data_IF_491634360765
#
_entry.id   IF_491634360765
#
_cell.length_a   1.000
_cell.length_b   1.000
_cell.length_c   1.000
_cell.angle_alpha   90.00
_cell.angle_beta   90.00
_cell.angle_gamma   90.00
#
_symmetry.space_group_name_H-M   'P 1'
#
loop_
_entity.id
_entity.type
_entity.pdbx_description
1 polymer ?
#
# COMPACT_ATOMS: atom_id res chain seq x y z
N UNK A 1 -6.53 17.31 -5.39
CA UNK A 1 -6.39 17.33 -4.13
C UNK A 1 -8.17 16.16 -4.25
N UNK A 2 -7.87 15.07 -4.22
CA UNK A 2 -8.55 13.91 -3.67
C UNK A 2 -8.52 14.05 -2.15
N UNK A 3 -9.08 14.59 -1.18
CA UNK A 3 -9.36 14.50 0.13
C UNK A 3 -10.31 13.54 -0.04
N UNK A 4 -9.70 12.13 0.03
CA UNK A 4 -11.16 11.27 0.40
C UNK A 4 -10.84 10.78 1.97
N UNK A 5 -11.94 11.04 2.71
CA UNK A 5 -12.32 10.67 3.74
C UNK A 5 -12.83 9.29 3.96
N UNK A 6 -12.11 8.37 3.62
CA UNK A 6 -12.69 7.04 3.44
C UNK A 6 -13.45 6.69 5.04
N UNK A 7 -14.89 6.75 4.94
CA UNK A 7 -15.64 5.55 5.73
C UNK A 7 -16.40 4.89 4.46
N UNK A 8 -15.64 4.44 3.24
CA UNK A 8 -16.35 3.91 2.12
C UNK A 8 -15.49 2.65 2.04
N UNK A 9 -15.63 1.23 1.95
CA UNK A 9 -15.48 0.06 1.09
C UNK A 9 -14.98 0.06 -0.05
N UNK A 10 -14.03 0.39 -0.43
CA UNK A 10 -13.79 0.01 -2.52
C UNK A 10 -13.73 -1.29 -2.84
N UNK A 11 -15.10 -1.58 -2.60
CA UNK A 11 -15.52 -2.44 -3.72
C UNK A 11 -16.10 -1.59 -4.84
N UNK A 12 -15.48 -1.58 -5.90
CA UNK A 12 -15.41 -1.59 -7.19
C UNK A 12 -15.57 -3.21 -7.82
N UNK A 13 -16.08 -3.89 -8.03
CA UNK A 13 -16.65 -4.66 -8.88
C UNK A 13 -15.69 -5.29 -10.21
N UNK A 14 -14.91 -6.15 -9.81
CA UNK A 14 -14.40 -7.07 -11.27
C UNK A 14 -13.70 -6.04 -12.16
N UNK A 15 -13.04 -5.07 -11.67
CA UNK A 15 -12.49 -4.06 -12.81
C UNK A 15 -11.31 -3.79 -12.33
N UNK A 16 -9.86 -4.21 -13.34
CA UNK A 16 -8.95 -3.95 -12.79
C UNK A 16 -8.49 -2.11 -12.70
N UNK A 17 -8.32 -1.64 -11.29
CA UNK A 17 -8.77 -0.18 -11.49
C UNK A 17 -7.11 0.18 -11.33
N UNK A 18 -6.82 0.99 -12.40
CA UNK A 18 -5.48 1.43 -13.10
C UNK A 18 -5.13 2.69 -12.30
N UNK A 19 -4.73 3.44 -11.46
CA UNK A 19 -4.23 4.51 -10.67
C UNK A 19 -2.77 4.98 -10.98
N UNK A 20 -2.90 5.83 -11.59
CA UNK A 20 -1.97 7.11 -11.87
C UNK A 20 -1.61 8.38 -11.08
N UNK A 21 -0.48 8.61 -10.73
CA UNK A 21 -0.58 10.14 -10.17
C UNK A 21 -1.71 9.87 -9.09
N UNK A 22 -1.71 9.34 -8.05
CA UNK A 22 -2.38 9.37 -7.00
C UNK A 22 -1.64 9.59 -5.44
N UNK A 23 -2.13 10.74 -4.93
CA UNK A 23 -1.53 11.18 -3.64
C UNK A 23 -2.73 10.89 -2.28
N UNK A 24 -2.25 10.27 -1.68
CA UNK A 24 -3.29 9.87 -0.36
C UNK A 24 -2.70 9.97 0.63
N UNK A 25 -3.86 10.46 1.31
CA UNK A 25 -3.45 11.10 3.34
C UNK A 25 -4.51 10.85 3.79
N UNK A 26 -4.22 10.71 5.33
CA UNK A 26 -5.26 9.99 5.86
C UNK A 26 -4.79 8.99 6.99
N UNK A 27 -6.15 8.15 7.51
CA UNK A 27 -5.90 7.14 8.11
C UNK A 27 -7.20 5.87 7.71
N UNK A 28 -6.20 5.01 7.48
CA UNK A 28 -7.29 3.76 6.67
C UNK A 28 -7.25 2.93 7.53
N UNK A 29 -8.58 1.89 7.45
CA UNK A 29 -9.13 1.17 8.28
C UNK A 29 -9.62 -0.04 7.02
N UNK A 30 -9.51 -1.27 7.30
CA UNK A 30 -10.28 -2.29 6.59
C UNK A 30 -10.52 -1.83 5.27
N UNK A 31 -8.88 -1.64 4.57
CA UNK A 31 -9.03 -1.28 3.07
C UNK A 31 -8.25 -2.03 2.15
N UNK A 32 -8.77 -2.46 1.12
CA UNK A 32 -8.93 -3.50 0.08
C UNK A 32 -8.20 -3.12 -0.75
N UNK A 33 -7.33 -3.26 -2.17
CA UNK A 33 -7.22 -2.56 -3.08
C UNK A 33 -6.36 -3.56 -4.16
N UNK A 34 -7.07 -3.36 -5.14
CA UNK A 34 -6.81 -4.42 -6.39
C UNK A 34 -6.01 -3.23 -7.45
N UNK A 35 -5.46 -3.76 -8.28
CA UNK A 35 -4.81 -3.16 -9.72
C UNK A 35 -3.56 -2.97 -9.87
N UNK A 36 -3.48 -1.23 -10.67
CA UNK A 36 -1.99 -1.18 -11.06
C UNK A 36 -1.89 0.07 -10.55
N UNK A 37 -0.76 0.66 -9.67
CA UNK A 37 -0.50 2.10 -9.05
C UNK A 37 0.58 2.18 -9.90
N UNK A 38 0.32 3.23 -10.14
CA UNK A 38 1.52 3.77 -10.72
C UNK A 38 2.10 5.18 -10.54
N UNK A 39 3.12 5.78 -9.93
CA UNK A 39 3.30 7.20 -9.46
C UNK A 39 2.31 7.47 -8.20
N UNK A 40 2.68 6.78 -7.09
CA UNK A 40 1.57 6.83 -6.45
C UNK A 40 2.15 7.08 -4.90
N UNK A 41 1.57 8.27 -4.42
CA UNK A 41 2.02 8.48 -2.88
C UNK A 41 1.12 8.52 -1.54
N UNK A 42 1.90 7.43 -0.50
CA UNK A 42 0.38 7.25 0.30
C UNK A 42 1.01 7.66 2.01
N UNK A 43 0.46 8.67 2.28
CA UNK A 43 1.05 8.64 4.04
C UNK A 43 -0.22 8.70 5.07
N UNK A 44 0.38 7.84 5.81
CA UNK A 44 -0.87 7.96 6.78
C UNK A 44 -0.83 6.65 7.96
N UNK A 45 -1.90 6.28 8.22
CA UNK A 45 -1.81 5.14 9.46
C UNK A 45 -2.57 4.25 8.70
N UNK A 46 -2.17 2.90 8.61
CA UNK A 46 -2.75 1.92 7.84
C UNK A 46 -3.28 0.78 9.02
N UNK A 47 -4.42 0.39 9.27
CA UNK A 47 -4.74 -0.57 9.54
C UNK A 47 -5.69 -1.99 8.92
N UNK A 48 -5.41 -2.96 8.91
CA UNK A 48 -5.95 -4.07 8.29
C UNK A 48 -6.49 -4.05 6.76
N UNK A 49 -4.91 -3.90 6.27
CA UNK A 49 -5.32 -2.98 4.88
C UNK A 49 -4.67 -4.18 4.19
N UNK A 50 -5.45 -4.69 2.65
CA UNK A 50 -4.66 -5.72 1.84
C UNK A 50 -4.83 -4.73 0.57
N UNK A 51 -3.36 -5.05 -0.23
CA UNK A 51 -3.04 -4.28 -1.46
C UNK A 51 -2.70 -5.84 -2.25
N UNK A 52 -3.03 -5.49 -3.39
CA UNK A 52 -3.24 -6.72 -4.32
C UNK A 52 -2.84 -5.92 -5.99
N UNK A 53 -1.65 -6.19 -6.55
CA UNK A 53 -1.34 -5.90 -8.17
C UNK A 53 -0.05 -5.31 -8.31
N UNK A 54 0.09 -4.74 -9.45
CA UNK A 54 1.63 -3.84 -9.80
C UNK A 54 1.79 -2.42 -9.53
N UNK A 55 2.74 -2.49 -8.65
CA UNK A 55 3.16 -0.78 -7.92
C UNK A 55 4.26 -0.78 -8.74
N UNK A 56 4.47 0.47 -9.56
CA UNK A 56 5.42 1.53 -9.95
C UNK A 56 5.69 2.60 -9.61
N UNK A 57 7.03 3.19 -9.29
CA UNK A 57 7.26 4.06 -8.59
C UNK A 57 6.69 5.22 -7.46
N UNK A 58 6.11 3.95 -6.85
CA UNK A 58 5.58 3.81 -5.19
C UNK A 58 5.88 4.52 -4.09
N UNK A 59 5.54 5.22 -3.10
CA UNK A 59 5.93 5.54 -1.94
C UNK A 59 5.37 5.27 -0.54
N UNK A 60 4.98 4.76 0.10
CA UNK A 60 4.52 4.48 1.22
C UNK A 60 5.13 5.09 2.70
N UNK A 61 4.32 6.05 3.39
CA UNK A 61 4.87 6.96 4.65
C UNK A 61 3.93 6.53 5.84
N UNK A 62 4.58 5.89 6.89
CA UNK A 62 3.39 6.10 7.95
C UNK A 62 3.73 4.64 9.27
N UNK A 63 2.48 4.35 9.36
CA UNK A 63 2.61 3.31 10.64
C UNK A 63 1.28 2.78 9.60
N UNK A 64 1.54 1.12 9.56
CA UNK A 64 1.40 -0.14 9.34
C UNK A 64 1.14 -1.04 10.02
N UNK A 65 -0.30 -1.73 10.46
CA UNK A 65 -0.54 -2.61 11.16
C UNK A 65 -1.54 -3.60 10.85
N UNK A 66 -0.99 -4.95 11.06
CA UNK A 66 -2.11 -6.23 9.85
C UNK A 66 -1.99 -5.77 8.17
N UNK A 67 -0.79 -5.86 8.23
CA UNK A 67 -0.99 -4.86 6.27
C UNK A 67 -0.24 -6.08 5.57
N UNK A 68 -1.06 -6.36 4.37
CA UNK A 68 -0.67 -7.49 3.57
C UNK A 68 -0.28 -6.97 2.17
N UNK A 69 0.66 -6.91 1.41
CA UNK A 69 1.00 -6.13 0.01
C UNK A 69 1.36 -7.80 -1.10
N UNK A 70 0.89 -7.83 -1.77
CA UNK A 70 1.33 -9.18 -2.99
C UNK A 70 1.35 -8.57 -4.85
N UNK A 71 2.42 -8.45 -5.05
CA UNK A 71 2.09 -8.25 -6.44
C UNK A 71 3.50 -8.08 -7.03
N UNK A 72 3.58 -7.09 -8.12
CA UNK A 72 4.83 -6.59 -8.94
C UNK A 72 5.23 -5.35 -8.50
N UNK A 73 6.46 -4.97 -7.49
CA UNK A 73 7.05 -4.01 -6.95
C UNK A 73 7.98 -3.66 -8.14
N UNK A 74 8.03 -2.35 -8.31
CA UNK A 74 9.24 -1.55 -9.01
C UNK A 74 9.90 0.20 -8.65
N UNK A 75 10.69 -0.25 -8.28
CA UNK A 75 11.04 1.64 -7.83
C UNK A 75 9.93 2.22 -6.81
N UNK A 76 9.75 0.66 -5.44
CA UNK A 76 9.15 1.71 -4.43
C UNK A 76 9.60 1.79 -3.07
N UNK A 77 9.55 2.58 -2.23
CA UNK A 77 9.96 2.58 -1.32
C UNK A 77 8.76 2.93 0.22
N UNK A 78 8.98 2.30 0.97
CA UNK A 78 8.41 2.64 2.04
C UNK A 78 9.45 2.74 3.24
N UNK A 79 8.54 3.18 4.05
CA UNK A 79 8.70 3.93 5.44
C UNK A 79 8.23 4.22 6.49
N UNK A 80 8.41 3.39 7.65
CA UNK A 80 7.03 3.89 9.24
C UNK A 80 7.85 2.76 10.06
N UNK A 81 6.40 2.17 10.81
CA UNK A 81 6.43 1.69 11.94
C UNK A 81 5.57 0.00 10.78
N UNK A 82 6.06 -1.08 10.76
CA UNK A 82 5.34 -2.21 10.59
C UNK A 82 4.99 -3.42 11.85
N UNK A 83 3.74 -3.51 12.08
CA UNK A 83 3.27 -4.47 12.96
C UNK A 83 3.01 -5.43 12.07
N UNK A 84 2.87 -6.73 12.00
CA UNK A 84 2.10 -8.15 11.59
C UNK A 84 1.64 -7.51 10.10
N UNK A 85 2.76 -7.20 9.59
CA UNK A 85 2.53 -7.06 8.24
C UNK A 85 3.14 -7.86 7.11
N UNK A 86 2.77 -8.50 5.69
CA UNK A 86 3.48 -9.58 5.08
C UNK A 86 3.69 -8.47 4.05
N UNK A 87 4.72 -9.20 2.87
CA UNK A 87 5.20 -8.40 1.87
C UNK A 87 5.44 -9.65 1.02
N UNK A 88 4.27 -9.46 -0.23
CA UNK A 88 4.79 -11.02 -0.99
C UNK A 88 5.22 -11.02 -2.67
N UNK A 89 6.05 -10.62 -3.46
CA UNK A 89 6.14 -11.10 -4.75
C UNK A 89 7.16 -10.57 -5.39
N UNK A 90 7.76 -10.01 -6.61
CA UNK A 90 8.24 -9.65 -7.15
C UNK A 90 8.93 -8.01 -7.12
N UNK A 91 10.19 -7.93 -6.56
CA UNK A 91 11.09 -6.80 -5.99
C UNK A 91 12.18 -6.01 -7.31
N UNK A 92 11.61 -5.20 -6.99
CA UNK A 92 13.14 -4.43 -7.77
C UNK A 92 12.95 -3.15 -7.67
N UNK A 93 14.33 -2.29 -7.00
CA UNK A 93 14.99 -1.38 -6.80
C UNK A 93 13.92 -0.83 -5.94
N UNK A 94 13.59 -1.77 -4.41
CA UNK A 94 12.87 -1.31 -3.39
C UNK A 94 13.35 -1.38 -2.47
N UNK A 95 12.91 0.12 -1.38
CA UNK A 95 13.71 -0.09 -0.45
C UNK A 95 12.85 0.34 0.53
N UNK A 96 12.66 -0.58 2.08
CA UNK A 96 12.06 -0.69 3.08
C UNK A 96 12.80 -0.40 4.39
N UNK A 97 12.60 0.73 5.11
CA UNK A 97 13.02 1.71 6.24
C UNK A 97 12.12 1.42 7.20
N UNK A 98 12.46 1.37 8.72
CA UNK A 98 11.61 1.86 9.45
C UNK A 98 11.42 0.44 10.76
N UNK A 99 10.56 0.48 11.91
CA UNK A 99 11.04 -0.84 12.68
C UNK A 99 9.66 -1.90 12.48
N UNK A 100 10.32 -2.81 12.28
CA UNK A 100 9.57 -4.13 12.06
C UNK A 100 9.04 -4.87 13.45
N UNK A 101 7.97 -5.71 13.64
CA UNK A 101 7.83 -6.36 14.29
C UNK A 101 6.30 -7.29 13.45
N UNK A 102 6.92 -8.55 13.84
CA UNK A 102 5.85 -9.75 13.14
C UNK A 102 6.08 -9.62 11.83
N UNK A 103 7.17 -8.83 10.98
CA UNK A 103 7.36 -8.76 9.57
C UNK A 103 8.03 -10.30 8.76
N UNK A 104 6.73 -10.26 7.65
CA UNK A 104 7.27 -11.14 6.45
C UNK A 104 7.71 -10.55 5.55
N UNK A 105 8.71 -11.34 4.32
CA UNK A 105 8.78 -10.78 3.24
C UNK A 105 9.19 -12.06 2.52
N UNK A 106 8.58 -12.88 1.29
CA UNK A 106 8.83 -13.72 0.57
C UNK A 106 8.57 -13.64 -0.67
#
# INVERSE_FOLDING_TARGET
MVCLTLKTSFFLGDSILGFKDCNMFGRFKDCNMFGRFKDCNMFGRFKDCNMFGRFKDCNMFGRFKDCNMFGRFKDCNMFGRFKDCNMFGRFKDCNMFGRFQGYGMC
#
